data_IF_141863805682
#
_entry.id   IF_141863805682
#
_cell.length_a   1.000
_cell.length_b   1.000
_cell.length_c   1.000
_cell.angle_alpha   90.00
_cell.angle_beta   90.00
_cell.angle_gamma   90.00
#
_symmetry.space_group_name_H-M   'P 1'
#
loop_
_entity.id
_entity.type
_entity.pdbx_description
1 polymer ?
#
# COMPACT_ATOMS: atom_id res chain seq x y z
N UNK A 1 5.28 7.18 -13.66
CA UNK A 1 5.83 6.75 -12.13
C UNK A 1 4.80 6.05 -11.77
N UNK A 2 4.61 4.70 -11.65
CA UNK A 2 3.15 3.93 -10.70
C UNK A 2 3.08 3.99 -9.72
N UNK A 3 3.35 5.48 -9.02
CA UNK A 3 2.69 5.75 -7.66
C UNK A 3 1.88 5.98 -7.45
N UNK A 4 0.56 5.60 -6.04
CA UNK A 4 0.03 5.96 -5.78
C UNK A 4 -0.30 5.41 -4.38
N UNK A 5 -1.33 5.75 -3.73
CA UNK A 5 -2.15 5.49 -2.17
C UNK A 5 -3.08 5.03 -2.32
N UNK A 6 -4.24 4.00 -1.40
CA UNK A 6 -5.55 3.57 -1.64
C UNK A 6 -5.75 3.53 0.12
N UNK A 7 -6.88 3.11 -0.50
CA UNK A 7 -8.28 2.92 1.27
C UNK A 7 -8.58 1.96 0.92
N UNK A 8 -8.79 0.86 1.58
CA UNK A 8 -9.72 -0.23 2.20
C UNK A 8 -10.29 0.77 2.88
N UNK A 9 -12.25 0.11 2.79
CA UNK A 9 -13.14 0.48 3.41
C UNK A 9 -12.86 -1.21 4.59
N UNK A 10 -13.33 -1.01 5.73
CA UNK A 10 -13.90 -2.34 6.21
C UNK A 10 -15.51 -1.99 6.18
N UNK A 11 -16.10 -2.97 5.75
CA UNK A 11 -17.48 -2.75 6.09
C UNK A 11 -18.27 -3.96 7.26
N UNK A 12 -18.95 -3.29 7.95
CA UNK A 12 -19.21 -3.78 9.47
C UNK A 12 -19.99 -5.14 9.53
N UNK A 13 -20.22 -6.29 8.24
CA UNK A 13 -20.78 -7.21 8.47
C UNK A 13 -19.98 -8.54 8.43
N UNK A 14 -18.65 -8.71 7.57
CA UNK A 14 -17.92 -9.51 7.22
C UNK A 14 -16.33 -9.00 6.84
N UNK A 15 -16.02 -8.09 7.17
CA UNK A 15 -14.72 -7.81 7.20
C UNK A 15 -13.88 -7.90 6.27
N UNK A 16 -14.84 -7.90 4.79
CA UNK A 16 -14.03 -7.90 3.65
C UNK A 16 -14.98 -6.94 2.36
N UNK A 17 -14.47 -5.64 2.94
CA UNK A 17 -15.21 -4.48 1.83
C UNK A 17 -14.11 -4.95 0.54
N UNK A 18 -15.47 -5.09 -0.51
CA UNK A 18 -15.22 -5.04 -1.83
C UNK A 18 -14.54 -3.77 -2.25
N UNK A 19 -14.79 -2.70 -1.53
CA UNK A 19 -14.66 -1.28 -2.10
C UNK A 19 -13.60 -0.42 -1.57
N UNK A 20 -13.11 -0.29 -2.28
CA UNK A 20 -11.22 0.42 -2.08
C UNK A 20 -11.25 1.98 -2.81
N UNK A 21 -10.67 2.85 -2.71
CA UNK A 21 -10.44 4.06 -3.61
C UNK A 21 -8.81 3.87 -3.50
N UNK A 22 -8.32 4.08 -4.96
CA UNK A 22 -7.02 3.92 -5.44
C UNK A 22 -6.74 5.48 -5.69
N UNK A 23 -6.09 6.17 -5.34
CA UNK A 23 -5.37 7.72 -5.85
C UNK A 23 -4.12 7.77 -6.25
N UNK A 24 -4.23 8.01 -7.75
CA UNK A 24 -2.79 8.57 -8.03
C UNK A 24 -2.45 10.00 -8.35
N UNK A 25 -1.07 9.83 -8.36
CA UNK A 25 -0.89 11.39 -9.02
C UNK A 25 -1.39 11.71 -9.75
N UNK A 26 -1.15 13.32 -10.07
CA UNK A 26 -1.61 13.79 -11.17
C UNK A 26 -0.65 14.71 -11.90
N UNK A 27 -0.76 14.45 -12.95
CA UNK A 27 0.66 14.61 -14.11
C UNK A 27 1.05 16.02 -13.87
N UNK A 28 0.14 17.26 -13.65
CA UNK A 28 0.53 18.02 -12.99
C UNK A 28 1.06 18.77 -11.55
N UNK A 29 0.82 17.58 -10.67
CA UNK A 29 1.56 17.35 -9.52
C UNK A 29 3.34 17.68 -9.68
N UNK A 30 3.51 17.14 -8.01
CA UNK A 30 4.73 17.74 -7.75
C UNK A 30 5.20 16.40 -7.54
N UNK A 31 6.81 16.08 -7.79
CA UNK A 31 7.23 14.79 -7.70
C UNK A 31 7.65 13.97 -6.78
N UNK A 32 7.27 14.23 -5.53
CA UNK A 32 7.34 13.98 -4.14
C UNK A 32 6.18 12.61 -3.62
N UNK A 33 6.91 11.91 -4.37
CA UNK A 33 6.17 10.49 -4.03
C UNK A 33 6.37 9.75 -2.80
N UNK A 34 7.61 9.37 -2.38
CA UNK A 34 8.58 8.88 -1.24
C UNK A 34 9.29 9.49 -0.79
N UNK A 35 9.64 9.24 0.84
CA UNK A 35 10.26 9.65 1.65
C UNK A 35 10.87 8.79 2.32
N UNK A 36 12.24 8.68 2.95
CA UNK A 36 12.48 8.05 3.87
C UNK A 36 13.58 8.93 4.73
N UNK A 37 13.41 8.92 5.38
CA UNK A 37 13.62 9.80 6.81
C UNK A 37 14.38 8.45 7.99
N UNK A 38 15.89 9.00 7.59
CA UNK A 38 16.96 7.75 8.60
C UNK A 38 17.17 8.40 9.96
N UNK A 39 17.95 9.99 9.43
CA UNK A 39 17.83 11.01 10.37
C UNK A 39 17.55 12.14 10.11
N UNK A 40 16.90 12.64 11.08
CA UNK A 40 16.41 14.16 11.11
C UNK A 40 16.70 14.63 12.64
N UNK A 41 16.24 15.99 13.16
CA UNK A 41 16.49 16.72 14.32
C UNK A 41 15.39 16.84 14.96
N UNK A 42 14.12 15.93 14.51
CA UNK A 42 12.68 16.11 14.55
C UNK A 42 12.38 14.37 14.63
N UNK A 43 12.32 13.75 15.39
CA UNK A 43 12.09 12.67 15.52
C UNK A 43 10.44 11.68 15.37
N UNK A 44 9.87 12.78 15.36
CA UNK A 44 8.53 12.31 14.19
C UNK A 44 8.60 12.82 12.72
N UNK A 45 9.55 12.75 12.41
CA UNK A 45 9.82 12.85 10.73
C UNK A 45 10.97 11.96 10.45
N UNK A 46 11.38 11.04 11.19
CA UNK A 46 11.83 10.10 10.86
C UNK A 46 11.61 9.08 10.61
N UNK A 47 11.12 8.32 9.87
CA UNK A 47 10.00 7.25 9.32
C UNK A 47 10.08 7.41 7.33
N UNK A 48 8.91 6.60 6.87
CA UNK A 48 8.30 6.43 5.53
C UNK A 48 7.16 7.52 5.55
N UNK A 49 7.20 8.28 4.40
CA UNK A 49 6.50 9.59 4.11
C UNK A 49 5.78 9.00 2.31
N UNK A 50 4.86 9.56 2.18
CA UNK A 50 4.05 9.11 0.91
C UNK A 50 3.49 10.54 0.55
N UNK A 51 3.66 11.17 -0.45
CA UNK A 51 3.22 12.29 -0.97
C UNK A 51 3.11 13.62 -0.48
N UNK A 52 3.02 14.99 -0.92
CA UNK A 52 2.74 15.80 0.14
C UNK A 52 4.81 16.52 0.17
N UNK A 53 4.84 16.88 1.35
CA UNK A 53 6.03 17.66 2.06
C UNK A 53 6.30 17.22 3.19
N UNK A 54 7.94 17.39 3.52
CA UNK A 54 8.44 17.24 4.98
C UNK A 54 7.25 17.65 6.23
N UNK A 55 6.89 16.71 6.81
CA UNK A 55 5.90 17.07 7.84
C UNK A 55 4.80 17.17 7.72
N UNK A 56 4.22 17.40 6.31
CA UNK A 56 2.93 17.33 6.08
C UNK A 56 2.54 16.14 4.86
N UNK A 57 2.96 15.13 5.50
CA UNK A 57 2.79 13.71 3.95
C UNK A 57 1.05 13.44 4.41
N UNK A 58 1.12 13.08 2.68
CA UNK A 58 -0.39 12.38 2.77
C UNK A 58 -0.30 11.05 3.71
N UNK A 59 0.83 10.51 3.69
CA UNK A 59 0.16 9.45 4.67
C UNK A 59 1.94 9.40 5.22
N UNK A 60 1.94 8.89 6.46
CA UNK A 60 3.50 8.76 7.21
C UNK A 60 3.24 7.77 8.15
N UNK A 61 4.37 7.15 8.23
CA UNK A 61 4.80 5.85 9.45
C UNK A 61 6.26 6.19 10.30
N UNK A 62 6.19 6.24 11.64
CA UNK A 62 7.10 6.04 12.08
C UNK A 62 8.24 5.05 11.55
N UNK A 63 9.80 5.28 11.73
CA UNK A 63 11.06 4.46 11.88
C UNK A 63 10.68 2.77 12.48
N UNK A 64 9.82 3.07 13.51
CA UNK A 64 9.64 2.17 14.42
C UNK A 64 8.41 1.14 14.16
N UNK A 65 7.81 1.25 12.56
CA UNK A 65 6.21 0.84 12.86
C UNK A 65 5.46 1.07 13.24
N UNK A 66 5.14 1.73 14.00
CA UNK A 66 4.47 2.14 15.95
C UNK A 66 3.33 2.76 15.18
N UNK A 67 3.29 3.79 14.65
CA UNK A 67 2.85 4.92 14.96
C UNK A 67 2.60 5.50 13.44
N UNK A 68 1.33 6.24 12.57
CA UNK A 68 0.88 6.58 11.53
C UNK A 68 0.82 8.10 11.35
N UNK A 69 0.44 8.83 10.78
CA UNK A 69 0.13 9.94 10.83
C UNK A 69 0.13 10.52 9.12
N UNK A 70 -1.20 11.31 8.98
CA UNK A 70 -1.74 11.86 8.10
C UNK A 70 -2.71 13.10 8.44
N UNK A 71 -1.56 14.41 8.37
CA UNK A 71 -1.85 15.54 8.50
C UNK A 71 -3.12 16.36 7.98
N UNK A 72 -2.47 16.31 6.58
CA UNK A 72 -3.44 16.83 5.49
C UNK A 72 -4.63 16.50 5.48
N UNK A 73 -5.50 17.34 5.15
CA UNK A 73 -7.13 17.02 4.75
C UNK A 73 -6.86 16.71 3.24
N UNK A 74 -5.99 17.17 2.93
CA UNK A 74 -5.73 16.61 0.98
C UNK A 74 -4.04 16.64 0.59
N UNK A 75 -3.38 15.25 0.53
CA UNK A 75 -2.42 15.21 -0.06
C UNK A 75 -2.29 15.94 -1.46
N UNK A 76 -1.16 16.85 -1.64
CA UNK A 76 -0.90 17.60 -2.78
C UNK A 76 -0.08 17.15 -3.62
N UNK A 77 0.30 15.54 -3.47
CA UNK A 77 1.03 14.89 -4.73
C UNK A 77 -0.49 13.95 -5.02
N UNK A 78 -1.22 13.13 -4.21
CA UNK A 78 -2.40 12.07 -4.87
C UNK A 78 -3.70 12.90 -4.63
N UNK A 79 -3.63 14.10 -4.02
CA UNK A 79 -5.22 14.58 -4.21
C UNK A 79 -5.93 14.10 -3.15
N UNK A 80 -5.41 12.84 -2.73
CA UNK A 80 -6.13 11.81 -1.50
C UNK A 80 -6.71 12.34 -0.48
N UNK A 81 -7.82 12.63 0.18
CA UNK A 81 -8.01 12.62 1.22
C UNK A 81 -7.08 12.23 2.09
N UNK A 82 -7.42 12.52 3.37
CA UNK A 82 -6.86 11.47 4.57
C UNK A 82 -7.24 9.92 4.16
N UNK A 83 -6.58 9.18 4.91
CA UNK A 83 -6.62 7.66 4.68
C UNK A 83 -6.65 6.97 5.86
N UNK A 84 -6.34 7.38 7.03
CA UNK A 84 -7.14 7.17 8.36
C UNK A 84 -8.58 8.02 8.53
N UNK A 85 -9.28 7.27 9.73
CA UNK A 85 -10.60 8.04 10.42
C UNK A 85 -9.58 9.25 11.41
N UNK A 86 -8.80 9.15 11.64
CA UNK A 86 -7.77 10.10 12.60
C UNK A 86 -6.74 10.65 11.86
N UNK A 87 -6.10 11.85 12.86
CA UNK A 87 -4.96 12.80 11.99
C UNK A 87 -3.57 11.25 12.31
N UNK A 88 -3.93 10.72 13.62
CA UNK A 88 -2.49 9.93 13.90
C UNK A 88 -3.26 8.50 14.25
N UNK A 89 -2.73 7.10 14.00
CA UNK A 89 -3.26 6.21 14.39
C UNK A 89 -1.94 5.25 15.06
N UNK A 90 -2.35 4.37 16.23
CA UNK A 90 -1.13 3.03 16.44
C UNK A 90 -1.58 1.69 15.11
N UNK A 91 -0.59 1.46 14.55
CA UNK A 91 -0.20 0.59 14.09
C UNK A 91 -0.35 -0.64 14.01
N UNK A 92 -1.39 -1.75 13.61
CA UNK A 92 -1.39 -2.84 14.38
C UNK A 92 -0.68 -4.19 13.51
N UNK A 93 -0.26 -3.75 12.38
CA UNK A 93 0.70 -4.51 11.22
C UNK A 93 0.62 -3.60 10.21
N UNK A 94 1.88 -4.29 9.43
CA UNK A 94 2.60 -3.70 8.25
C UNK A 94 2.93 -4.88 7.53
N UNK A 95 2.43 -5.08 6.49
CA UNK A 95 3.24 -5.97 5.17
C UNK A 95 3.51 -5.10 4.20
N UNK A 96 4.13 -5.67 3.53
CA UNK A 96 5.45 -5.25 2.29
C UNK A 96 5.73 -5.87 1.38
N UNK A 97 4.87 -5.96 0.29
CA UNK A 97 4.82 -7.34 -0.96
C UNK A 97 5.61 -6.82 -2.08
N UNK A 98 6.71 -7.25 -2.18
CA UNK A 98 7.71 -6.89 -3.22
C UNK A 98 7.37 -8.16 -4.59
N UNK A 99 6.77 -7.89 -5.85
CA UNK A 99 6.29 -8.16 -7.27
C UNK A 99 7.20 -8.35 -7.81
N UNK A 100 7.89 -9.14 -8.77
CA UNK A 100 8.81 -9.44 -9.73
C UNK A 100 8.70 -8.72 -10.76
N UNK A 101 9.52 -7.82 -11.59
CA UNK A 101 9.11 -6.98 -12.36
C UNK A 101 8.44 -8.27 -14.08
N UNK A 102 8.82 -9.22 -14.18
CA UNK A 102 8.59 -10.05 -15.14
C UNK A 102 7.72 -11.05 -14.84
N UNK A 103 6.57 -10.82 -13.56
CA UNK A 103 6.02 -11.36 -13.27
C UNK A 103 4.65 -10.43 -13.28
N UNK A 104 4.92 -8.98 -13.19
CA UNK A 104 4.53 -7.68 -13.56
C UNK A 104 3.97 -7.92 -14.81
N UNK A 105 4.72 -7.78 -15.53
CA UNK A 105 5.11 -7.72 -17.11
C UNK A 105 4.14 -8.94 -17.43
N UNK A 106 4.19 -10.17 -17.25
CA UNK A 106 3.36 -11.28 -17.40
C UNK A 106 1.56 -11.07 -16.73
N UNK A 107 1.27 -10.59 -15.84
CA UNK A 107 -0.03 -9.99 -15.74
C UNK A 107 -0.74 -8.91 -16.43
N UNK A 108 0.42 -8.49 -16.33
CA UNK A 108 -0.31 -6.90 -17.45
C UNK A 108 -0.71 -7.23 -18.95
N UNK A 109 0.19 -8.76 -19.64
CA UNK A 109 -0.25 -9.36 -20.52
C UNK A 109 -1.38 -10.10 -20.37
N UNK A 110 -1.30 -10.97 -19.24
CA UNK A 110 -2.78 -11.49 -19.38
C UNK A 110 -4.37 -11.44 -18.56
N UNK A 111 -3.89 -10.01 -17.76
CA UNK A 111 -5.18 -9.19 -17.52
C UNK A 111 -5.62 -8.52 -18.55
N UNK A 112 -5.45 -7.93 -19.19
CA UNK A 112 -5.67 -7.94 -21.11
C UNK A 112 -6.89 -8.61 -21.71
N UNK A 113 -6.43 -9.84 -21.17
CA UNK A 113 -7.68 -10.94 -21.80
C UNK A 113 -8.81 -11.29 -20.91
N UNK A 114 -8.77 -10.63 -19.58
CA UNK A 114 -9.66 -10.92 -18.41
C UNK A 114 -10.63 -10.29 -18.96
N UNK A 115 -12.22 -10.36 -18.68
CA UNK A 115 -12.99 -9.58 -19.09
C UNK A 115 -13.41 -8.36 -17.95
N UNK A 116 -13.42 -6.97 -18.39
CA UNK A 116 -13.73 -5.68 -17.48
C UNK A 116 -14.41 -6.59 -16.38
N UNK A 117 -14.41 -6.13 -14.68
CA UNK A 117 -15.15 -6.19 -13.94
C UNK A 117 -15.41 -7.47 -13.09
N UNK A 118 -14.20 -8.51 -13.70
CA UNK A 118 -14.13 -10.02 -12.73
C UNK A 118 -12.40 -9.75 -12.26
N UNK A 119 -12.11 -9.79 -10.80
CA UNK A 119 -11.62 -9.68 -9.80
C UNK A 119 -10.39 -10.12 -10.98
N UNK A 120 -8.95 -10.28 -10.85
CA UNK A 120 -7.70 -10.46 -11.30
C UNK A 120 -7.81 -12.11 -10.31
N UNK A 121 -7.69 -12.12 -9.45
CA UNK A 121 -7.31 -13.27 -8.96
C UNK A 121 -9.03 -14.50 -9.05
N UNK A 122 -10.25 -14.14 -9.25
CA UNK A 122 -11.28 -14.98 -10.02
C UNK A 122 -10.87 -15.65 -11.63
N UNK A 123 -9.95 -14.53 -12.35
CA UNK A 123 -9.93 -14.68 -13.69
C UNK A 123 -8.27 -15.99 -13.43
N UNK A 124 -7.63 -15.97 -13.25
CA UNK A 124 -6.86 -17.13 -13.53
C UNK A 124 -6.81 -18.10 -11.82
N UNK A 125 -7.21 -19.22 -11.33
CA UNK A 125 -7.16 -19.88 -10.07
C UNK A 125 -5.99 -20.84 -10.35
N UNK A 126 -5.24 -20.44 -11.12
CA UNK A 126 -3.53 -21.32 -11.25
C UNK A 126 -2.56 -20.23 -11.34
N UNK A 127 -3.01 -18.77 -10.99
CA UNK A 127 -1.54 -17.83 -10.72
C UNK A 127 -1.02 -18.18 -9.18
N UNK A 128 0.09 -18.22 -9.37
CA UNK A 128 0.48 -18.52 -8.02
C UNK A 128 0.59 -17.55 -7.25
N UNK A 129 0.63 -16.23 -7.87
CA UNK A 129 0.20 -15.02 -7.07
C UNK A 129 -0.91 -14.96 -6.45
N UNK A 130 -2.00 -15.37 -6.71
CA UNK A 130 -3.37 -15.62 -6.27
C UNK A 130 -3.46 -16.61 -5.26
N UNK A 131 -2.57 -17.82 -5.57
CA UNK A 131 -2.77 -18.67 -4.47
C UNK A 131 -1.97 -18.29 -3.12
N UNK A 132 -0.60 -17.61 -3.41
CA UNK A 132 -0.06 -16.79 -2.42
C UNK A 132 -0.54 -15.90 -1.06
N UNK A 133 -1.70 -15.01 -2.38
CA UNK A 133 -2.71 -13.56 -1.32
C UNK A 133 -3.75 -14.44 -0.57
N UNK A 134 -4.00 -15.87 -1.16
CA UNK A 134 -4.91 -16.75 -1.17
C UNK A 134 -4.96 -17.26 0.55
N UNK A 135 -3.53 -17.95 0.45
CA UNK A 135 -2.91 -18.30 1.76
C UNK A 135 -1.94 -17.51 2.36
N UNK A 136 -1.90 -16.26 2.16
CA UNK A 136 -2.00 -15.55 3.51
C UNK A 136 -3.15 -14.74 3.68
N UNK A 137 -4.08 -14.36 3.14
CA UNK A 137 -5.49 -14.20 3.88
C UNK A 137 -6.04 -15.40 4.95
N UNK A 138 -5.24 -16.37 5.13
CA UNK A 138 -5.97 -17.77 5.68
C UNK A 138 -4.43 -18.37 6.65
N UNK A 139 -4.79 -17.33 8.32
CA UNK A 139 -3.70 -17.81 8.87
C UNK A 139 -2.44 -18.62 8.60
N UNK A 140 -0.82 -17.64 8.27
CA UNK A 140 -0.24 -18.36 8.54
C UNK A 140 0.67 -17.78 9.18
N UNK A 141 1.80 -18.79 10.33
CA UNK A 141 2.68 -18.86 11.01
C UNK A 141 4.03 -18.22 9.99
N UNK A 142 4.33 -17.14 10.28
CA UNK A 142 5.99 -17.20 9.21
C UNK A 142 6.81 -18.30 10.41
N UNK A 143 7.48 -18.94 9.61
CA UNK A 143 8.44 -19.75 9.85
C UNK A 143 9.67 -19.02 9.61
N UNK A 144 10.25 -18.66 10.46
CA UNK A 144 11.43 -17.93 10.97
C UNK A 144 13.11 -18.37 10.38
N UNK A 145 12.81 -19.87 10.38
CA UNK A 145 14.05 -20.74 9.44
C UNK A 145 13.93 -20.85 8.16
N UNK A 146 13.25 -20.15 7.34
CA UNK A 146 13.01 -20.41 5.71
C UNK A 146 14.03 -18.85 5.33
N UNK A 147 15.06 -19.47 4.99
CA UNK A 147 16.42 -18.58 4.50
C UNK A 147 16.45 -19.26 3.47
N UNK A 148 15.68 -17.93 2.49
CA UNK A 148 16.27 -17.92 1.06
C UNK A 148 17.23 -17.82 0.60
N UNK A 149 17.73 -18.99 -0.39
CA UNK A 149 19.41 -18.65 -0.90
C UNK A 149 18.99 -17.65 -1.67
N UNK A 150 20.56 -16.74 -1.75
CA UNK A 150 20.52 -15.23 -2.21
C UNK A 150 20.92 -16.06 -3.22
#
# INVERSE_FOLDING_TARGET
MNCFVFRAHADGIDNVSTEGEIYHSHSSSNSNFMYLFDTHPHEEKIGIGMGGQPGYFGWFIDRWLENGTSYGSRCTTFQSPRLSSTESWVVESVEVYAVKKDIVEQLLRTGNECASGVSCIDCNPDSKADQMLLELNGNHEFNRWDRTEC
#
